data_IF_779080614362
#
_entry.id   IF_779080614362
#
_cell.length_a   1.000
_cell.length_b   1.000
_cell.length_c   1.000
_cell.angle_alpha   90.00
_cell.angle_beta   90.00
_cell.angle_gamma   90.00
#
_symmetry.space_group_name_H-M   'P 1'
#
loop_
_entity.id
_entity.type
_entity.pdbx_description
1 polymer ?
#
# COMPACT_ATOMS: atom_id res chain seq x y z
N UNK A 1 25.91 20.17 79.08
CA UNK A 1 24.04 20.00 78.78
C UNK A 1 23.43 20.39 77.26
N UNK A 2 23.65 21.51 76.67
CA UNK A 2 24.14 22.51 75.96
C UNK A 2 24.22 21.60 74.80
N UNK A 3 25.39 20.57 74.29
CA UNK A 3 25.81 20.09 73.40
C UNK A 3 25.60 19.01 72.88
N UNK A 4 24.33 17.79 73.44
CA UNK A 4 24.00 16.62 73.59
C UNK A 4 22.99 16.98 72.65
N UNK A 5 22.00 18.07 72.48
CA UNK A 5 20.83 18.53 72.21
C UNK A 5 20.53 19.06 70.70
N UNK A 6 22.00 19.55 70.40
CA UNK A 6 22.38 20.37 68.95
C UNK A 6 22.60 18.92 68.13
N UNK A 7 23.56 18.08 68.62
CA UNK A 7 24.11 16.59 67.75
C UNK A 7 22.65 15.57 67.56
N UNK A 8 21.85 15.86 68.18
CA UNK A 8 20.22 14.63 67.93
C UNK A 8 19.70 15.68 67.43
N UNK A 9 19.32 17.02 67.46
CA UNK A 9 18.47 17.87 66.34
C UNK A 9 18.92 17.51 64.93
N UNK A 10 20.41 17.43 64.54
CA UNK A 10 21.05 17.24 63.46
C UNK A 10 20.74 16.40 63.07
N UNK A 11 20.88 15.13 63.82
CA UNK A 11 20.69 13.72 62.93
C UNK A 11 19.32 13.91 63.01
N UNK A 12 18.70 14.10 63.57
CA UNK A 12 16.91 14.13 63.18
C UNK A 12 16.60 14.76 61.96
N UNK A 13 17.53 16.22 61.35
CA UNK A 13 16.95 16.71 60.33
C UNK A 13 17.82 15.81 58.82
N UNK A 14 18.49 15.55 59.06
CA UNK A 14 19.22 14.07 58.30
C UNK A 14 18.91 13.27 58.03
N UNK A 15 17.72 12.31 59.10
CA UNK A 15 16.98 11.69 58.84
C UNK A 15 15.68 12.01 58.00
N UNK A 16 14.95 12.93 58.29
CA UNK A 16 14.09 13.29 57.52
C UNK A 16 13.96 14.09 56.02
N UNK A 17 15.18 14.34 55.59
CA UNK A 17 15.78 14.58 54.54
C UNK A 17 15.52 13.45 53.80
N UNK A 18 16.86 12.70 54.20
CA UNK A 18 16.87 11.01 53.64
C UNK A 18 15.29 10.42 53.23
N UNK A 19 14.65 10.94 54.60
CA UNK A 19 13.12 10.10 53.49
C UNK A 19 12.21 10.92 53.00
N UNK A 20 12.54 12.32 53.11
CA UNK A 20 11.31 12.92 51.99
C UNK A 20 11.94 12.85 50.85
N UNK A 21 13.41 12.60 50.38
CA UNK A 21 14.03 12.53 49.47
C UNK A 21 13.38 11.00 48.35
N UNK A 22 13.39 10.05 49.68
CA UNK A 22 13.10 8.67 49.18
C UNK A 22 11.61 8.50 48.68
N UNK A 23 10.40 9.61 49.33
CA UNK A 23 9.32 9.11 49.43
C UNK A 23 9.16 10.55 48.04
N UNK A 24 9.79 11.28 47.61
CA UNK A 24 9.79 12.18 46.47
C UNK A 24 9.94 11.22 45.13
N UNK A 25 11.03 10.21 45.48
CA UNK A 25 11.49 9.58 44.08
C UNK A 25 10.75 8.28 44.15
N UNK A 26 9.83 7.87 44.96
CA UNK A 26 8.67 7.02 45.33
C UNK A 26 7.84 7.30 44.11
N UNK A 27 7.14 8.51 44.21
CA UNK A 27 5.94 9.62 44.00
C UNK A 27 6.56 9.78 42.41
N UNK A 28 7.73 10.20 42.30
CA UNK A 28 8.17 10.12 40.44
C UNK A 28 8.71 9.02 40.23
N UNK A 29 8.48 7.86 40.39
CA UNK A 29 8.73 6.41 39.70
C UNK A 29 7.01 5.94 39.45
N UNK A 30 6.40 6.21 39.93
CA UNK A 30 5.13 6.24 40.10
C UNK A 30 4.03 6.83 39.18
N UNK A 31 4.50 8.70 39.44
CA UNK A 31 3.81 8.94 38.71
C UNK A 31 3.84 8.66 36.75
N UNK A 32 5.35 8.20 36.74
CA UNK A 32 6.25 8.09 35.39
C UNK A 32 5.95 7.19 34.97
N UNK A 33 5.56 6.15 35.77
CA UNK A 33 5.05 4.67 35.40
C UNK A 33 3.41 4.88 34.95
N UNK A 34 2.44 5.68 35.56
CA UNK A 34 1.20 5.72 34.86
C UNK A 34 1.04 6.68 33.81
N UNK A 35 2.62 7.93 33.63
CA UNK A 35 1.94 8.32 32.21
C UNK A 35 2.27 7.48 30.74
N UNK A 36 3.39 6.39 31.35
CA UNK A 36 4.06 5.75 30.58
C UNK A 36 2.85 4.59 30.19
N UNK A 37 2.20 4.17 30.78
CA UNK A 37 1.18 3.45 31.09
C UNK A 37 -0.50 3.50 30.37
N UNK A 38 -0.51 5.02 30.47
CA UNK A 38 -1.56 5.96 30.07
C UNK A 38 -0.83 6.00 28.22
N UNK A 39 0.40 5.87 27.71
CA UNK A 39 0.73 6.50 26.42
C UNK A 39 0.62 4.87 25.85
N UNK A 40 1.13 3.80 26.15
CA UNK A 40 1.42 2.67 25.78
C UNK A 40 -0.95 2.22 25.20
N UNK A 41 -1.11 2.60 26.16
CA UNK A 41 -2.88 2.40 25.64
C UNK A 41 -3.03 3.04 24.67
N UNK A 42 -2.99 4.20 24.85
CA UNK A 42 -3.26 4.84 23.14
C UNK A 42 -2.31 4.62 21.96
N UNK A 43 -1.44 3.31 21.89
CA UNK A 43 -0.79 3.25 20.43
C UNK A 43 -1.34 2.13 19.78
N UNK A 44 -2.56 1.43 20.43
CA UNK A 44 -3.25 0.07 19.81
C UNK A 44 -4.39 0.59 19.21
N UNK A 45 -4.95 1.68 18.65
CA UNK A 45 -6.04 2.10 17.84
C UNK A 45 -5.79 3.03 17.14
N UNK A 46 -4.99 2.92 16.03
CA UNK A 46 -5.00 3.24 14.91
C UNK A 46 -5.05 2.22 14.06
N UNK A 47 -5.78 1.58 13.49
CA UNK A 47 -5.96 0.68 12.58
C UNK A 47 -6.99 1.58 11.90
N UNK A 48 -7.40 2.34 10.96
CA UNK A 48 -8.30 3.07 10.10
C UNK A 48 -8.90 1.60 9.20
N UNK A 49 -9.89 1.26 9.73
CA UNK A 49 -10.87 0.11 9.33
C UNK A 49 -11.75 0.98 8.59
N UNK A 50 -11.72 0.72 7.59
CA UNK A 50 -13.19 1.05 6.76
C UNK A 50 -14.24 0.99 7.79
N UNK A 51 -15.07 1.70 7.94
CA UNK A 51 -16.62 1.33 8.81
C UNK A 51 -18.03 1.51 8.18
N UNK A 52 -18.76 1.15 7.67
CA UNK A 52 -19.99 0.47 7.28
C UNK A 52 -20.95 1.40 7.93
N UNK A 53 -21.63 2.55 7.52
CA UNK A 53 -23.06 3.58 7.50
C UNK A 53 -23.58 2.97 7.96
N UNK A 54 -24.40 2.04 8.72
CA UNK A 54 -25.76 1.29 8.40
C UNK A 54 -27.40 2.39 8.34
N UNK A 55 -26.95 3.64 8.71
CA UNK A 55 -28.23 4.23 8.31
C UNK A 55 -28.11 4.95 6.66
N UNK A 56 -27.10 4.79 5.71
CA UNK A 56 -27.19 5.00 4.60
C UNK A 56 -26.84 3.78 3.70
N UNK A 57 -26.81 2.81 4.43
CA UNK A 57 -26.61 1.61 3.42
C UNK A 57 -27.89 0.59 3.60
N UNK A 58 -28.18 -0.39 2.39
CA UNK A 58 -29.31 -0.99 2.48
C UNK A 58 -29.67 -1.87 1.11
N UNK A 59 -30.04 -2.93 1.55
CA UNK A 59 -30.09 -4.36 0.41
C UNK A 59 -31.59 -4.33 0.59
N UNK A 60 -32.28 -4.25 -0.91
CA UNK A 60 -33.42 -4.28 -1.59
C UNK A 60 -34.00 -4.89 -2.73
N UNK A 61 -34.93 -5.32 -2.74
CA UNK A 61 -35.24 -5.89 -4.31
C UNK A 61 -35.51 -5.15 -4.94
N UNK A 62 -35.44 -4.81 -6.00
CA UNK A 62 -36.03 -4.83 -7.57
C UNK A 62 -37.13 -5.48 -8.31
N UNK A 63 -37.53 -4.86 -9.42
CA UNK A 63 -37.77 -5.66 -10.60
C UNK A 63 -37.41 -6.86 -11.03
N UNK A 64 -38.61 -7.78 -11.10
CA UNK A 64 -37.70 -8.88 -12.10
C UNK A 64 -37.16 -9.99 -11.11
N UNK A 65 -37.40 -9.99 -10.07
CA UNK A 65 -36.34 -10.74 -8.96
C UNK A 65 -34.96 -9.95 -9.19
N UNK A 66 -34.81 -8.70 -9.11
CA UNK A 66 -33.68 -8.21 -8.94
C UNK A 66 -33.53 -7.62 -7.78
N UNK A 67 -32.02 -7.76 -7.14
CA UNK A 67 -31.99 -6.98 -5.94
C UNK A 67 -30.53 -6.03 -6.12
N UNK A 68 -30.81 -4.98 -5.39
CA UNK A 68 -29.59 -3.87 -5.08
C UNK A 68 -29.16 -3.86 -3.58
N UNK A 69 -27.87 -4.48 -3.66
CA UNK A 69 -27.27 -3.86 -2.45
C UNK A 69 -26.31 -2.49 -2.90
N UNK A 70 -26.40 -1.93 -1.72
CA UNK A 70 -25.44 -0.44 -1.48
C UNK A 70 -25.37 -0.49 -0.13
N UNK A 71 -23.77 -0.05 0.25
CA UNK A 71 -22.68 -0.31 1.27
C UNK A 71 -22.17 0.81 1.27
N UNK A 72 -22.80 2.08 2.06
CA UNK A 72 -21.65 3.25 2.68
C UNK A 72 -21.02 3.12 3.33
N UNK A 73 -19.65 3.20 3.02
CA UNK A 73 -17.64 3.42 4.17
C UNK A 73 -17.79 4.59 4.08
N UNK A 74 -16.96 4.20 5.40
CA UNK A 74 -15.93 5.37 5.49
C UNK A 74 -14.84 6.17 4.78
N UNK A 75 -14.30 4.98 4.06
CA UNK A 75 -13.24 4.86 2.57
C UNK A 75 -13.58 4.12 2.03
N UNK A 76 -12.79 3.80 0.55
CA UNK A 76 -12.44 3.08 -0.13
C UNK A 76 -11.86 1.67 0.56
N UNK A 77 -12.46 0.41 0.10
CA UNK A 77 -11.64 -0.62 0.29
C UNK A 77 -11.55 -1.44 -0.82
N UNK A 78 -10.46 -2.24 -0.99
CA UNK A 78 -10.59 -3.34 -2.32
C UNK A 78 -11.82 -4.44 -1.93
N UNK A 79 -12.44 -4.88 -2.82
CA UNK A 79 -13.21 -5.79 -2.60
C UNK A 79 -13.46 -6.91 -3.57
N UNK A 80 -14.20 -7.99 -2.94
CA UNK A 80 -14.74 -9.30 -4.53
C UNK A 80 -16.06 -9.68 -4.25
N UNK A 81 -16.43 -9.93 -5.37
CA UNK A 81 -17.76 -10.41 -5.19
C UNK A 81 -17.63 -12.19 -6.14
N UNK A 82 -18.74 -12.80 -5.21
CA UNK A 82 -18.44 -14.38 -6.09
C UNK A 82 -19.95 -15.18 -5.68
N UNK A 83 -20.21 -16.40 -6.03
CA UNK A 83 -21.20 -17.12 -5.56
C UNK A 83 -20.80 -18.09 -5.20
N UNK A 84 -21.84 -19.23 -4.37
CA UNK A 84 -21.16 -20.19 -3.49
C UNK A 84 -22.09 -20.66 -4.22
N UNK A 85 -22.09 -21.80 -4.36
CA UNK A 85 -23.25 -23.30 -4.42
C UNK A 85 -23.51 -24.23 -2.88
N UNK A 86 -24.51 -24.78 -2.91
CA UNK A 86 -24.96 -25.82 -1.55
C UNK A 86 -24.58 -25.03 -0.40
N UNK A 87 -25.37 -23.86 0.23
CA UNK A 87 -26.61 -23.22 -0.82
C UNK A 87 -26.18 -22.14 -1.45
N UNK A 88 -26.65 -21.74 -2.28
CA UNK A 88 -26.73 -20.93 -2.61
C UNK A 88 -26.28 -19.17 -2.03
N UNK A 89 -25.14 -18.51 -2.29
CA UNK A 89 -24.46 -17.89 -1.67
C UNK A 89 -23.92 -16.27 -2.79
N UNK A 90 -24.09 -15.27 -2.19
CA UNK A 90 -23.06 -14.16 -3.06
C UNK A 90 -22.60 -14.51 -1.23
N UNK A 91 -21.45 -13.68 -1.96
CA UNK A 91 -20.12 -13.65 -0.40
C UNK A 91 -19.44 -12.07 -1.60
N UNK A 92 -19.21 -11.50 -0.81
CA UNK A 92 -18.27 -10.02 -1.01
C UNK A 92 -17.25 -10.33 0.60
N UNK A 93 -16.04 -10.02 -0.28
CA UNK A 93 -14.67 -10.62 0.40
C UNK A 93 -14.43 -8.37 0.43
N UNK A 94 -13.92 -8.07 1.34
CA UNK A 94 -13.20 -7.05 1.94
C UNK A 94 -11.86 -6.74 2.36
N UNK A 95 -11.25 -5.71 1.99
CA UNK A 95 -10.09 -5.83 3.08
C UNK A 95 -10.47 -4.65 3.79
N UNK A 96 -9.59 -4.78 5.07
CA UNK A 96 -9.98 -3.94 6.21
C UNK A 96 -11.02 -3.08 6.33
N UNK A 97 -11.99 -4.12 6.48
CA UNK A 97 -13.06 -3.46 6.95
C UNK A 97 -13.70 -3.99 8.22
N UNK A 98 -14.62 -2.88 8.85
CA UNK A 98 -14.85 -2.88 10.36
C UNK A 98 -16.63 -3.37 10.43
N UNK A 99 -16.93 -4.63 10.95
CA UNK A 99 -17.91 -4.62 11.23
C UNK A 99 -18.64 -4.15 12.56
N UNK A 100 -18.10 -3.82 13.14
CA UNK A 100 -19.07 -2.92 14.38
C UNK A 100 -19.98 -2.25 14.47
N UNK A 101 -20.81 -2.43 15.16
CA UNK A 101 -22.28 -1.52 15.20
C UNK A 101 -22.90 -1.82 13.60
N UNK A 102 -22.93 -2.70 12.93
CA UNK A 102 -23.44 -3.39 11.52
C UNK A 102 -24.74 -3.99 12.09
N UNK A 103 -26.03 -3.36 12.00
CA UNK A 103 -27.06 -4.30 12.07
C UNK A 103 -27.88 -4.54 10.65
N UNK A 104 -28.46 -5.67 10.50
CA UNK A 104 -28.65 -6.68 9.90
C UNK A 104 -29.98 -6.31 9.49
N UNK A 105 -31.14 -6.41 10.39
CA UNK A 105 -32.26 -6.32 10.26
C UNK A 105 -32.37 -4.91 9.68
N UNK A 106 -31.64 -3.55 10.15
CA UNK A 106 -32.05 -2.29 9.60
C UNK A 106 -31.57 -2.26 8.41
N UNK A 107 -30.26 -3.22 7.62
CA UNK A 107 -29.69 -3.31 6.02
C UNK A 107 -30.62 -3.85 5.15
N UNK A 108 -30.77 -5.13 5.58
CA UNK A 108 -31.50 -6.32 4.90
C UNK A 108 -33.01 -5.95 4.72
N UNK A 109 -33.11 -5.29 3.90
CA UNK A 109 -34.98 -5.63 3.59
C UNK A 109 -35.41 -6.10 2.28
N UNK A 110 -34.66 -7.15 1.80
CA UNK A 110 -34.94 -7.95 0.62
C UNK A 110 -35.56 -9.32 1.49
N UNK A 111 -36.58 -9.91 0.13
CA UNK A 111 -37.37 -11.41 0.59
C UNK A 111 -36.67 -12.30 0.05
N UNK A 112 -35.79 -11.73 -1.33
CA UNK A 112 -34.80 -13.07 -1.80
C UNK A 112 -33.73 -13.59 -0.88
N UNK A 113 -33.63 -12.50 -0.01
CA UNK A 113 -32.12 -13.31 0.94
C UNK A 113 -33.04 -13.84 2.36
N UNK A 114 -32.26 -14.49 2.56
CA UNK A 114 -32.66 -15.65 3.76
C UNK A 114 -31.74 -15.23 5.15
N UNK A 115 -30.42 -15.12 4.86
CA UNK A 115 -30.04 -14.31 6.26
C UNK A 115 -28.72 -14.21 5.74
N UNK A 116 -28.37 -13.15 6.40
CA UNK A 116 -26.73 -12.23 6.36
C UNK A 116 -25.77 -12.81 7.43
N UNK A 117 -24.64 -12.85 7.01
CA UNK A 117 -23.41 -13.14 7.14
C UNK A 117 -22.62 -12.14 7.53
N UNK A 118 -21.53 -11.86 8.38
CA UNK A 118 -20.53 -10.62 8.22
C UNK A 118 -19.28 -11.19 9.59
N UNK A 119 -18.18 -10.57 9.20
CA UNK A 119 -17.40 -10.42 10.24
C UNK A 119 -16.11 -10.79 9.32
N UNK A 120 -14.84 -10.96 10.28
CA UNK A 120 -13.28 -11.04 10.13
C UNK A 120 -13.62 -12.90 10.16
N UNK A 121 -12.32 -13.02 8.83
CA UNK A 121 -12.76 -14.64 8.61
C UNK A 121 -11.10 -15.05 8.34
N UNK A 122 -10.31 -13.81 8.17
CA UNK A 122 -8.75 -13.90 8.52
C UNK A 122 -8.12 -12.78 8.60
N UNK A 123 -6.70 -12.65 9.37
CA UNK A 123 -6.58 -11.33 9.27
C UNK A 123 -6.30 -10.10 8.07
N UNK A 124 -6.87 -9.03 8.13
CA UNK A 124 -6.64 -7.81 7.55
C UNK A 124 -7.90 -8.65 6.75
N UNK A 125 -8.62 -9.14 6.48
CA UNK A 125 -10.05 -9.24 5.79
C UNK A 125 -11.06 -9.84 6.65
N UNK A 126 -12.57 -9.29 5.91
CA UNK A 126 -13.77 -9.30 6.76
C UNK A 126 -14.82 -9.75 5.63
N UNK A 127 -15.67 -10.67 5.95
CA UNK A 127 -16.95 -11.34 4.65
C UNK A 127 -18.17 -10.55 5.00
N UNK A 128 -18.91 -10.46 3.99
CA UNK A 128 -20.60 -10.44 3.78
C UNK A 128 -21.15 -11.51 2.96
N UNK A 129 -21.78 -12.00 3.43
CA UNK A 129 -22.12 -13.79 2.83
C UNK A 129 -23.73 -13.10 3.18
N UNK A 130 -24.50 -13.20 1.80
CA UNK A 130 -26.18 -13.17 1.45
C UNK A 130 -26.48 -14.77 1.11
N UNK A 131 -27.14 -15.51 2.05
CA UNK A 131 -27.61 -16.64 1.95
C UNK A 131 -28.67 -16.32 1.02
N UNK A 132 -28.69 -16.75 -0.14
CA UNK A 132 -30.17 -16.57 -1.47
C UNK A 132 -31.27 -17.42 -0.67
N UNK A 133 -32.23 -16.76 -1.35
CA UNK A 133 -33.86 -17.86 -1.75
C UNK A 133 -34.08 -18.12 -2.97
N UNK A 134 -33.39 -17.03 -3.88
CA UNK A 134 -33.42 -17.35 -5.39
C UNK A 134 -32.46 -16.62 -6.21
N UNK A 135 -32.10 -17.78 -7.17
CA UNK A 135 -31.04 -18.02 -7.81
C UNK A 135 -30.70 -16.25 -7.99
N UNK A 136 -29.70 -15.20 -8.01
CA UNK A 136 -29.17 -13.85 -8.68
C UNK A 136 -27.39 -14.07 -8.52
N UNK A 137 -27.00 -13.33 -9.62
CA UNK A 137 -25.82 -13.29 -9.98
C UNK A 137 -25.81 -11.30 -10.05
N UNK A 138 -24.59 -11.05 -9.68
CA UNK A 138 -24.07 -9.76 -9.94
C UNK A 138 -23.84 -9.43 -11.38
N UNK A 139 -24.30 -8.37 -11.91
CA UNK A 139 -24.70 -7.93 -13.05
C UNK A 139 -24.16 -6.51 -12.98
N UNK A 140 -24.22 -5.51 -12.42
CA UNK A 140 -23.14 -3.97 -12.36
C UNK A 140 -22.64 -4.41 -10.65
N UNK A 141 -21.50 -3.92 -10.77
CA UNK A 141 -20.63 -3.71 -9.29
C UNK A 141 -19.69 -2.53 -9.37
N UNK A 142 -19.82 -1.78 -8.63
CA UNK A 142 -19.68 -0.19 -8.27
C UNK A 142 -18.61 -0.09 -7.13
N UNK A 143 -17.50 0.20 -7.06
CA UNK A 143 -17.68 1.42 -6.33
C UNK A 143 -17.07 2.65 -6.63
N UNK A 144 -18.08 3.56 -5.88
CA UNK A 144 -17.81 5.03 -6.26
C UNK A 144 -17.27 5.40 -5.07
N UNK A 145 -15.95 6.35 -5.20
CA UNK A 145 -15.74 7.40 -3.73
C UNK A 145 -15.55 8.73 -4.14
N UNK A 146 -15.62 9.15 -3.49
CA UNK A 146 -15.74 10.81 -2.97
C UNK A 146 -14.64 11.43 -2.98
N UNK A 147 -14.63 12.98 -3.88
CA UNK A 147 -14.49 13.65 -4.37
C UNK A 147 -12.70 13.57 -3.04
N UNK A 148 -13.04 13.72 -2.23
CA UNK A 148 -11.84 13.45 -1.07
C UNK A 148 -11.44 12.44 -0.51
N UNK A 149 -11.75 11.53 -0.71
CA UNK A 149 -11.38 10.18 -0.82
C UNK A 149 -11.99 9.10 0.43
N UNK A 150 -12.57 10.32 1.29
CA UNK A 150 -13.06 10.39 2.74
C UNK A 150 -14.81 9.37 2.70
N UNK A 151 -14.41 8.93 1.84
CA UNK A 151 -16.57 8.09 1.73
C UNK A 151 -16.31 7.49 0.50
N UNK A 152 -16.82 6.23 0.42
CA UNK A 152 -17.28 5.16 -1.01
C UNK A 152 -18.44 4.92 -0.78
N UNK A 153 -19.11 4.27 -1.60
CA UNK A 153 -20.28 3.80 -1.72
C UNK A 153 -20.31 2.67 -3.28
N UNK A 154 -20.06 1.24 -2.36
CA UNK A 154 -20.04 -0.11 -2.74
C UNK A 154 -21.93 -0.47 -3.38
N UNK A 155 -21.64 -0.09 -4.53
CA UNK A 155 -23.22 -0.56 -5.07
C UNK A 155 -23.06 -2.20 -6.07
N UNK A 156 -24.07 -2.94 -5.63
CA UNK A 156 -23.75 -4.47 -6.42
C UNK A 156 -25.42 -4.50 -6.65
N UNK A 157 -25.43 -4.45 -8.45
CA UNK A 157 -27.10 -4.48 -8.91
C UNK A 157 -27.00 -6.43 -9.35
N UNK A 158 -27.75 -6.62 -8.41
CA UNK A 158 -27.91 -8.27 -8.99
C UNK A 158 -29.22 -8.68 -9.91
N UNK A 159 -29.37 -9.61 -10.45
CA UNK A 159 -30.50 -10.61 -11.58
C UNK A 159 -30.30 -11.06 -11.44
N UNK A 160 -31.80 -11.72 -11.76
CA UNK A 160 -32.16 -13.56 -11.29
C UNK A 160 -31.20 -13.90 -12.70
N UNK A 161 -31.25 -15.46 -12.10
CA UNK A 161 -30.61 -16.51 -12.98
C UNK A 161 -31.20 -17.47 -12.51
N UNK A 162 -30.81 -18.16 -14.09
CA UNK A 162 -30.81 -19.83 -13.99
C UNK A 162 -29.72 -20.74 -13.18
N UNK A 163 -30.30 -21.59 -13.19
CA UNK A 163 -28.89 -22.67 -12.39
C UNK A 163 -27.86 -22.59 -13.38
N UNK A 164 -27.81 -22.92 -14.73
CA UNK A 164 -26.30 -22.54 -15.92
C UNK A 164 -25.45 -21.63 -15.79
N UNK A 165 -26.65 -20.29 -15.70
CA UNK A 165 -26.08 -18.52 -15.32
C UNK A 165 -25.38 -19.10 -13.98
N UNK A 166 -25.81 -19.20 -13.20
CA UNK A 166 -25.20 -18.93 -11.59
C UNK A 166 -23.89 -20.23 -11.65
N UNK A 167 -24.53 -21.16 -11.75
CA UNK A 167 -22.98 -22.31 -11.91
C UNK A 167 -21.64 -21.32 -12.69
N UNK A 168 -21.85 -21.30 -14.32
CA UNK A 168 -21.01 -20.07 -14.96
C UNK A 168 -20.63 -19.27 -14.42
N UNK A 169 -21.05 -18.56 -13.47
CA UNK A 169 -20.30 -17.53 -12.96
C UNK A 169 -19.44 -17.51 -11.27
N UNK A 170 -20.04 -18.66 -10.90
CA UNK A 170 -19.31 -19.28 -9.92
C UNK A 170 -17.85 -20.00 -10.17
N UNK A 171 -17.66 -20.38 -11.76
CA UNK A 171 -16.46 -20.50 -12.09
C UNK A 171 -15.63 -19.50 -12.75
N UNK A 172 -16.55 -18.33 -12.92
CA UNK A 172 -15.68 -17.57 -13.95
C UNK A 172 -14.77 -16.16 -12.93
N UNK A 173 -15.39 -16.79 -11.03
CA UNK A 173 -14.99 -15.35 -10.54
C UNK A 173 -14.07 -16.24 -9.50
N UNK A 174 -13.43 -17.55 -9.83
CA UNK A 174 -12.39 -18.24 -9.02
C UNK A 174 -11.21 -17.49 -9.57
N UNK A 175 -11.60 -17.09 -11.03
CA UNK A 175 -10.17 -16.27 -11.41
C UNK A 175 -9.89 -15.11 -11.68
N UNK A 176 -11.33 -14.10 -11.39
CA UNK A 176 -11.44 -12.71 -11.47
C UNK A 176 -10.75 -12.07 -9.77
N UNK A 177 -9.80 -11.49 -9.50
CA UNK A 177 -9.64 -10.68 -8.55
C UNK A 177 -10.10 -9.61 -8.13
N UNK A 178 -9.86 -8.76 -6.90
CA UNK A 178 -10.42 -7.65 -6.85
C UNK A 178 -10.85 -6.91 -7.26
N UNK A 179 -12.10 -6.39 -7.83
CA UNK A 179 -12.94 -5.56 -7.68
C UNK A 179 -12.52 -3.75 -7.25
N UNK A 180 -11.33 -3.00 -8.02
CA UNK A 180 -10.71 -1.84 -7.62
C UNK A 180 -12.17 -1.26 -7.53
N UNK A 181 -12.03 0.09 -6.69
CA UNK A 181 -12.81 0.98 -6.75
C UNK A 181 -12.76 2.12 -7.86
N UNK A 182 -13.47 2.00 -8.69
CA UNK A 182 -13.75 2.88 -9.61
C UNK A 182 -13.80 4.87 -9.66
N UNK A 183 -12.77 5.15 -9.92
CA UNK A 183 -12.61 6.54 -9.13
C UNK A 183 -13.59 7.05 -10.83
N UNK A 184 -14.65 8.14 -10.54
CA UNK A 184 -15.58 8.85 -11.24
C UNK A 184 -14.44 9.84 -12.19
N UNK A 185 -12.93 9.72 -12.27
CA UNK A 185 -12.30 10.41 -12.88
C UNK A 185 -11.98 9.66 -14.27
N UNK A 186 -13.03 9.51 -15.27
CA UNK A 186 -12.69 9.08 -16.43
C UNK A 186 -11.49 10.03 -17.25
N UNK A 187 -10.55 10.40 -16.42
CA UNK A 187 -9.41 10.84 -17.08
C UNK A 187 -9.31 10.26 -18.18
N UNK A 188 -9.12 10.90 -19.18
CA UNK A 188 -8.74 10.93 -21.00
C UNK A 188 -7.02 10.85 -20.42
N UNK A 189 -6.19 9.47 -21.46
CA UNK A 189 -4.58 8.75 -20.91
C UNK A 189 -3.91 10.23 -20.63
N UNK A 190 -3.49 10.33 -20.44
CA UNK A 190 -2.32 11.17 -19.32
C UNK A 190 -1.30 11.70 -20.90
N UNK A 191 -1.15 12.48 -21.48
CA UNK A 191 -0.44 13.34 -22.29
C UNK A 191 1.21 12.85 -21.63
N UNK A 192 2.24 12.35 -22.13
CA UNK A 192 3.75 12.25 -21.82
C UNK A 192 4.13 13.65 -21.83
N UNK A 193 5.18 13.56 -20.84
CA UNK A 193 5.51 15.17 -20.69
C UNK A 193 5.91 15.76 -21.74
N UNK A 194 6.70 17.00 -22.05
CA UNK A 194 7.26 17.51 -23.32
C UNK A 194 8.10 18.37 -22.74
N UNK A 195 8.33 18.51 -21.66
CA UNK A 195 9.35 19.84 -21.24
C UNK A 195 8.85 21.19 -20.74
N UNK A 196 7.21 21.12 -21.22
CA UNK A 196 6.39 22.26 -20.86
C UNK A 196 6.04 22.18 -19.36
N UNK A 197 5.81 21.53 -18.89
CA UNK A 197 5.15 21.22 -17.05
C UNK A 197 5.94 20.63 -15.99
N UNK A 198 5.85 20.84 -14.77
CA UNK A 198 6.29 20.11 -13.86
C UNK A 198 6.31 18.52 -14.49
N UNK A 199 7.12 18.01 -14.43
CA UNK A 199 7.09 16.29 -14.19
C UNK A 199 6.45 15.51 -12.46
N UNK A 200 5.36 14.95 -13.05
CA UNK A 200 4.51 13.84 -11.52
C UNK A 200 5.32 13.16 -11.65
N UNK A 201 6.15 12.73 -10.40
CA UNK A 201 6.81 11.70 -9.72
C UNK A 201 5.90 11.21 -8.29
N UNK A 202 4.97 10.25 -9.04
CA UNK A 202 4.54 9.32 -7.75
C UNK A 202 5.67 8.22 -6.62
N UNK A 203 6.13 8.31 -5.72
CA UNK A 203 6.58 7.61 -4.77
C UNK A 203 5.63 6.80 -4.41
N UNK A 204 6.47 5.15 -4.29
CA UNK A 204 5.69 4.25 -3.72
C UNK A 204 6.56 3.22 -2.67
N UNK A 205 6.55 3.64 -1.32
CA UNK A 205 6.72 3.34 -0.03
C UNK A 205 6.83 1.22 -0.24
N UNK A 206 7.46 0.81 -0.09
CA UNK A 206 6.81 -0.93 -0.30
C UNK A 206 6.23 -1.00 1.22
N UNK A 207 5.37 -1.91 1.00
CA UNK A 207 5.11 -2.93 1.98
C UNK A 207 3.90 -1.65 2.93
N UNK A 208 3.60 -1.77 4.07
CA UNK A 208 2.68 -0.95 5.18
C UNK A 208 1.43 -1.83 5.10
N UNK A 209 0.96 -1.36 6.89
CA UNK A 209 0.34 -1.94 7.80
C UNK A 209 0.78 -3.42 8.27
N UNK A 210 -0.44 -4.02 7.95
CA UNK A 210 -0.22 -5.84 8.16
C UNK A 210 1.31 -6.30 7.56
N UNK A 211 1.79 -5.87 6.53
CA UNK A 211 2.94 -6.19 5.63
C UNK A 211 4.25 -5.26 5.98
N UNK A 212 4.98 -6.07 6.83
CA UNK A 212 6.43 -5.06 7.63
C UNK A 212 7.41 -5.26 6.23
N UNK A 213 7.08 -6.27 5.37
CA UNK A 213 8.26 -6.26 4.82
C UNK A 213 9.16 -6.99 5.55
N UNK A 214 11.00 -6.82 5.09
CA UNK A 214 11.86 -7.56 6.21
C UNK A 214 12.30 -7.02 6.95
N UNK A 215 12.34 -7.71 8.02
CA UNK A 215 12.39 -7.26 9.61
C UNK A 215 13.88 -7.80 9.87
N UNK A 216 15.04 -6.97 10.46
CA UNK A 216 16.26 -6.93 11.28
C UNK A 216 16.59 -6.36 12.01
N UNK A 217 17.01 -7.14 13.47
CA UNK A 217 17.55 -6.12 14.71
C UNK A 217 16.63 -4.80 14.88
N UNK A 218 15.11 -5.62 15.10
CA UNK A 218 14.00 -4.49 15.49
C UNK A 218 13.86 -3.58 14.52
N UNK A 219 14.43 -3.77 13.19
CA UNK A 219 13.94 -2.51 12.24
C UNK A 219 13.08 -3.28 11.44
N UNK A 220 11.68 -2.48 10.39
CA UNK A 220 11.03 -3.33 9.50
C UNK A 220 11.63 -2.37 8.56
N UNK A 221 11.26 -3.09 6.95
CA UNK A 221 11.01 -2.20 6.22
C UNK A 221 10.32 -1.10 5.65
N UNK A 222 9.17 -1.33 5.97
CA UNK A 222 8.11 -0.34 5.95
C UNK A 222 8.06 1.31 6.43
N UNK A 223 9.35 0.95 7.44
CA UNK A 223 9.16 2.14 7.95
C UNK A 223 10.35 3.02 7.25
N UNK A 224 11.43 2.05 6.91
CA UNK A 224 12.93 2.54 6.36
C UNK A 224 12.27 3.17 5.28
N UNK A 225 11.68 2.75 4.26
CA UNK A 225 11.12 3.24 3.05
C UNK A 225 10.08 4.07 3.15
N UNK A 226 9.27 4.25 4.11
CA UNK A 226 8.15 5.57 4.36
C UNK A 226 9.15 6.55 4.69
N UNK A 227 10.66 6.23 5.54
CA UNK A 227 11.38 8.11 5.74
C UNK A 227 12.04 7.74 4.61
N UNK A 228 12.81 7.40 4.05
CA UNK A 228 13.57 7.34 2.70
C UNK A 228 12.64 8.23 1.65
N UNK A 229 11.16 7.89 1.38
CA UNK A 229 10.64 7.98 0.50
C UNK A 229 9.73 9.93 0.95
N UNK A 230 9.36 10.05 2.03
CA UNK A 230 9.42 11.52 3.17
C UNK A 230 10.42 12.36 2.53
N UNK A 231 11.55 11.70 2.45
CA UNK A 231 12.77 12.61 2.75
C UNK A 231 13.06 13.01 1.38
N UNK A 232 12.71 12.01 0.39
CA UNK A 232 12.98 12.38 -1.21
C UNK A 232 11.99 13.25 -1.45
N UNK A 233 10.64 13.39 -1.25
CA UNK A 233 9.86 13.39 -1.83
C UNK A 233 9.88 15.44 -0.97
N UNK A 234 10.42 15.76 -0.05
CA UNK A 234 10.80 16.78 0.62
C UNK A 234 12.20 17.64 -0.32
N UNK A 235 12.87 16.81 -0.66
CA UNK A 235 13.70 17.38 -1.33
C UNK A 235 13.26 17.71 -3.33
N UNK A 236 12.60 16.91 -3.59
CA UNK A 236 12.20 16.89 -5.17
C UNK A 236 11.13 18.27 -5.04
N UNK A 237 10.16 17.99 -3.98
CA UNK A 237 9.72 19.30 -3.78
C UNK A 237 9.78 21.02 -3.88
N UNK A 238 10.90 20.50 -2.72
CA UNK A 238 12.12 22.16 -2.95
C UNK A 238 12.65 22.54 -3.97
N UNK A 239 13.01 21.71 -4.78
CA UNK A 239 13.32 22.08 -6.37
C UNK A 239 12.58 22.71 -7.28
N UNK A 240 11.16 22.95 -7.03
CA UNK A 240 10.19 23.67 -7.38
C UNK A 240 10.07 22.95 -9.22
N UNK A 241 11.08 21.90 -9.33
CA UNK A 241 11.14 21.53 -10.97
C UNK A 241 9.95 19.96 -10.70
N UNK A 242 9.89 19.25 -9.83
CA UNK A 242 8.64 18.34 -9.51
C UNK A 242 7.39 19.04 -8.94
N UNK A 243 6.39 17.86 -9.39
CA UNK A 243 5.09 17.93 -8.33
C UNK A 243 5.18 16.12 -7.73
N UNK A 244 5.39 15.85 -6.28
CA UNK A 244 5.27 14.93 -6.58
C UNK A 244 4.19 14.32 -4.74
N UNK A 245 3.83 13.37 -5.45
CA UNK A 245 3.11 12.44 -4.05
C UNK A 245 3.68 10.99 -4.10
N UNK A 246 2.83 10.79 -2.68
CA UNK A 246 3.00 9.12 -1.98
C UNK A 246 1.62 8.73 -2.69
N UNK A 247 2.28 7.36 -3.01
CA UNK A 247 1.48 5.86 -2.90
C UNK A 247 0.39 6.02 -1.19
N UNK A 248 1.37 5.71 -0.30
CA UNK A 248 0.90 6.12 1.02
C UNK A 248 1.43 6.81 1.56
N UNK A 249 0.40 7.48 2.89
CA UNK A 249 1.64 8.46 3.75
C UNK A 249 1.65 7.68 5.28
N UNK A 250 0.77 6.92 5.66
CA UNK A 250 0.64 6.40 6.92
C UNK A 250 1.21 4.81 6.91
N UNK A 251 1.27 4.14 7.85
CA UNK A 251 1.66 3.05 7.92
C UNK A 251 0.30 1.87 7.58
N UNK A 252 -0.13 2.16 6.50
CA UNK A 252 -1.10 1.65 5.88
C UNK A 252 -0.67 0.01 5.03
N UNK A 253 -1.58 -0.54 5.08
CA UNK A 253 -1.13 -1.59 4.00
C UNK A 253 -2.02 -1.17 2.74
N UNK A 254 -1.55 -1.46 1.60
CA UNK A 254 -2.20 -1.29 -0.28
C UNK A 254 -1.50 -2.23 -1.05
N UNK A 255 -2.34 -2.77 -1.50
CA UNK A 255 -2.66 -3.68 -2.71
C UNK A 255 -1.66 -3.57 -3.77
N UNK A 256 -0.44 -4.08 -4.06
CA UNK A 256 -0.14 -3.60 -5.32
C UNK A 256 -1.04 -3.42 -6.70
N UNK A 257 -2.02 -3.71 -6.93
CA UNK A 257 -2.88 -2.94 -7.85
C UNK A 257 -3.84 -1.76 -7.38
N UNK A 258 -4.01 -1.25 -6.48
CA UNK A 258 -4.24 -0.22 -5.98
C UNK A 258 -2.72 0.93 -6.16
N UNK A 259 -1.73 0.52 -6.00
CA UNK A 259 -0.44 1.53 -5.82
C UNK A 259 -0.76 1.62 -7.18
N UNK A 260 -0.51 1.45 -8.27
CA UNK A 260 -0.49 1.91 -9.80
C UNK A 260 -1.72 2.43 -9.79
N UNK A 261 -3.05 1.94 -9.18
CA UNK A 261 -4.43 2.82 -9.55
C UNK A 261 -4.44 4.35 -8.71
N UNK A 262 -3.80 4.20 -7.86
CA UNK A 262 -3.28 5.77 -6.82
C UNK A 262 -2.28 6.33 -7.80
N UNK A 263 -1.01 5.63 -8.44
CA UNK A 263 -0.20 6.86 -9.53
C UNK A 263 -0.99 6.67 -10.46
N UNK A 264 -1.82 6.17 -11.01
CA UNK A 264 -2.60 6.76 -12.59
C UNK A 264 -3.45 7.72 -11.62
N UNK A 265 -3.92 8.10 -10.43
CA UNK A 265 -5.36 8.97 -10.09
C UNK A 265 -4.42 10.20 -10.01
N UNK A 266 -3.28 10.37 -9.55
CA UNK A 266 -2.35 11.46 -9.16
C UNK A 266 -1.74 11.81 -10.94
N UNK A 267 -1.79 11.09 -11.39
CA UNK A 267 -1.33 11.47 -12.93
C UNK A 267 -0.31 11.33 -13.07
N UNK A 268 0.47 9.97 -12.12
CA UNK A 268 2.29 9.97 -12.53
C UNK A 268 2.71 10.20 -13.85
N UNK A 269 4.06 10.90 -14.20
CA UNK A 269 4.81 10.76 -15.21
C UNK A 269 5.49 9.69 -14.90
N UNK A 270 5.89 9.04 -13.67
CA UNK A 270 6.94 8.42 -13.46
C UNK A 270 6.55 8.00 -11.86
N UNK A 271 6.71 6.67 -11.81
CA UNK A 271 6.58 5.97 -10.77
C UNK A 271 7.58 5.18 -10.22
N UNK A 272 8.14 5.77 -9.17
CA UNK A 272 9.55 4.95 -8.16
C UNK A 272 8.66 4.26 -7.08
N UNK A 273 9.22 2.69 -7.02
CA UNK A 273 8.50 1.78 -5.86
C UNK A 273 10.45 1.50 -5.69
N UNK A 274 10.10 1.95 -4.11
CA UNK A 274 11.34 1.79 -2.78
C UNK A 274 10.98 0.24 -1.82
N UNK A 275 12.43 -0.18 -1.99
CA UNK A 275 12.62 -1.42 -1.31
C UNK A 275 13.39 -0.91 -0.75
N UNK A 276 13.69 -2.16 0.53
CA UNK A 276 14.85 -2.37 1.31
C UNK A 276 14.88 -4.11 1.82
N UNK A 277 14.86 -4.86 0.89
CA UNK A 277 14.44 -6.48 1.16
C UNK A 277 15.34 -7.31 2.11
N UNK A 278 15.01 -8.29 2.82
CA UNK A 278 16.10 -9.39 2.74
C UNK A 278 16.09 -10.44 1.94
N UNK A 279 17.56 -11.03 1.45
CA UNK A 279 17.74 -12.09 1.42
C UNK A 279 18.64 -13.07 2.19
N UNK A 280 18.57 -14.44 1.74
CA UNK A 280 19.34 -15.32 2.57
C UNK A 280 21.09 -14.32 2.42
N UNK A 281 21.25 -14.60 3.91
CA UNK A 281 23.13 -14.08 4.18
C UNK A 281 24.07 -14.08 3.55
N UNK A 282 24.92 -13.05 2.79
CA UNK A 282 25.37 -13.07 1.47
C UNK A 282 24.97 -13.07 0.22
N UNK A 283 24.40 -13.22 -0.30
CA UNK A 283 23.43 -13.29 -1.29
C UNK A 283 23.48 -11.99 -2.05
N UNK A 284 23.34 -10.67 -1.40
CA UNK A 284 22.93 -9.20 -1.79
C UNK A 284 23.65 -8.58 -1.05
N UNK A 285 23.98 -7.42 -1.68
CA UNK A 285 24.66 -6.11 -1.61
C UNK A 285 24.57 -4.91 -2.05
N UNK A 286 24.33 -3.63 -1.68
CA UNK A 286 24.24 -2.21 -2.19
C UNK A 286 23.32 -2.44 -3.28
N UNK A 287 22.59 -1.04 -3.66
CA UNK A 287 21.71 -0.45 -4.54
C UNK A 287 21.15 -1.03 -5.60
N UNK A 288 20.25 -1.57 -6.00
CA UNK A 288 20.01 -2.23 -7.28
C UNK A 288 18.78 -1.75 -8.03
N UNK A 289 17.97 -1.33 -9.01
CA UNK A 289 17.17 -0.77 -9.71
C UNK A 289 16.66 -1.92 -10.90
N UNK A 290 15.46 -1.84 -10.66
CA UNK A 290 14.64 -3.55 -11.41
C UNK A 290 13.81 -2.42 -12.08
N UNK A 291 13.92 -2.73 -13.55
CA UNK A 291 12.50 -2.55 -14.66
C UNK A 291 12.08 -4.19 -14.73
N UNK A 292 10.97 -3.88 -15.71
CA UNK A 292 9.99 -4.93 -16.04
C UNK A 292 10.43 -5.81 -16.91
N UNK A 293 10.46 -6.84 -16.82
CA UNK A 293 10.23 -8.17 -17.79
C UNK A 293 9.68 -9.54 -17.23
N UNK A 294 9.11 -10.44 -17.98
CA UNK A 294 8.53 -11.65 -17.71
C UNK A 294 9.88 -12.48 -17.98
N UNK A 295 10.83 -12.46 -17.65
CA UNK A 295 11.98 -13.20 -17.35
C UNK A 295 13.22 -12.24 -16.39
N UNK A 296 12.96 -12.94 -15.23
CA UNK A 296 14.45 -12.15 -14.13
C UNK A 296 15.18 -12.94 -14.69
N UNK A 297 15.98 -11.80 -14.68
CA UNK A 297 17.36 -11.66 -14.91
C UNK A 297 18.78 -12.34 -14.41
N UNK A 298 17.82 -12.79 -13.18
CA UNK A 298 18.72 -13.89 -12.11
C UNK A 298 18.10 -14.49 -11.27
N UNK A 299 18.83 -15.48 -10.55
CA UNK A 299 17.93 -15.99 -9.60
C UNK A 299 17.59 -15.30 -8.23
N UNK A 300 18.50 -14.55 -7.57
CA UNK A 300 18.03 -13.44 -6.70
C UNK A 300 16.52 -12.76 -7.35
N UNK A 301 16.53 -11.94 -8.78
CA UNK A 301 15.49 -11.63 -9.54
C UNK A 301 14.54 -12.13 -8.98
N UNK A 302 14.44 -13.20 -9.40
CA UNK A 302 13.20 -14.40 -9.18
C UNK A 302 12.90 -14.61 -7.69
N UNK A 303 13.49 -14.86 -7.08
CA UNK A 303 13.23 -14.83 -5.58
C UNK A 303 12.63 -13.50 -5.15
N UNK A 304 13.22 -12.27 -5.16
CA UNK A 304 12.33 -11.22 -4.82
C UNK A 304 11.46 -10.97 -5.07
N UNK A 305 10.80 -11.29 -6.63
CA UNK A 305 9.35 -11.31 -7.18
C UNK A 305 8.83 -11.74 -6.51
N UNK A 306 9.46 -13.85 -6.09
CA UNK A 306 8.14 -14.31 -5.81
C UNK A 306 7.42 -13.90 -4.06
N UNK A 307 8.87 -13.42 -3.67
CA UNK A 307 8.57 -12.47 -2.08
C UNK A 307 7.54 -11.87 -2.05
N UNK A 308 7.80 -10.90 -2.98
CA UNK A 308 6.74 -9.33 -3.61
C UNK A 308 5.33 -9.85 -3.19
N UNK A 309 4.69 -10.50 -4.39
CA UNK A 309 4.11 -11.63 -5.04
C UNK A 309 3.11 -12.29 -4.04
N UNK A 310 4.10 -12.71 -2.92
CA UNK A 310 3.64 -13.70 -1.68
C UNK A 310 2.70 -12.59 -0.57
N UNK A 311 3.76 -11.45 -0.10
CA UNK A 311 2.49 -10.20 0.59
C UNK A 311 1.29 -10.15 -0.21
N UNK A 312 1.59 -10.14 -1.41
CA UNK A 312 -0.28 -9.72 -1.39
C UNK A 312 -1.09 -11.16 -1.21
N UNK A 313 -0.51 -12.27 -1.71
CA UNK A 313 -1.23 -13.29 -1.60
C UNK A 313 -1.64 -13.61 0.31
N UNK A 314 -0.97 -13.12 0.59
CA UNK A 314 -0.84 -13.63 2.43
C UNK A 314 -1.68 -12.35 2.63
N UNK A 315 -2.13 -11.49 1.77
CA UNK A 315 -2.96 -10.49 2.12
C UNK A 315 -4.14 -11.06 1.11
N UNK A 316 -4.24 -12.20 0.46
CA UNK A 316 -5.32 -12.08 0.33
C UNK A 316 -5.42 -11.84 -1.43
N UNK A 317 -4.87 -11.61 -2.27
CA UNK A 317 -5.00 -11.09 -3.31
C UNK A 317 -4.01 -12.26 -4.46
N UNK A 318 -4.67 -12.63 -5.07
CA UNK A 318 -4.01 -13.49 -6.07
C UNK A 318 -4.07 -12.97 -7.08
N UNK A 319 -2.74 -12.88 -8.02
CA UNK A 319 -1.90 -11.87 -8.89
C UNK A 319 -1.83 -13.36 -10.07
N UNK A 320 -2.62 -14.48 -10.20
CA UNK A 320 -2.38 -15.21 -11.53
C UNK A 320 -2.96 -14.88 -12.50
N UNK A 321 -4.20 -14.17 -12.71
CA UNK A 321 -5.17 -14.01 -14.17
C UNK A 321 -5.29 -13.16 -14.40
N UNK A 322 -4.84 -11.73 -14.69
CA UNK A 322 -4.76 -10.48 -15.26
C UNK A 322 -4.41 -10.45 -16.86
N UNK A 323 -4.79 -11.67 -17.27
CA UNK A 323 -4.94 -11.16 -19.12
C UNK A 323 -6.38 -11.64 -19.64
N UNK A 324 -6.70 -9.73 -20.12
CA UNK A 324 -7.96 -9.46 -20.86
C UNK A 324 -7.17 -9.60 -22.55
N UNK A 325 -7.61 -10.35 -22.89
CA UNK A 325 -7.22 -10.82 -24.64
C UNK A 325 -7.16 -10.00 -25.57
N UNK A 326 -8.26 -8.97 -25.25
CA UNK A 326 -9.07 -7.84 -26.51
C UNK A 326 -8.25 -6.43 -26.10
N UNK A 327 -7.84 -5.97 -24.75
CA UNK A 327 -6.60 -4.86 -24.56
C UNK A 327 -5.55 -5.03 -24.42
N UNK A 328 -4.95 -6.38 -25.39
CA UNK A 328 -3.93 -6.92 -25.02
C UNK A 328 -2.61 -6.04 -26.03
N UNK A 329 -2.94 -6.04 -27.70
CA UNK A 329 -2.42 -5.58 -28.41
C UNK A 329 -2.06 -3.95 -28.23
N UNK A 330 -3.20 -3.19 -27.61
CA UNK A 330 -2.83 -1.58 -27.21
C UNK A 330 -2.39 -1.29 -25.73
N UNK A 331 -2.22 -2.52 -25.00
CA UNK A 331 -1.70 -1.81 -23.90
C UNK A 331 0.04 -2.82 -24.00
N UNK A 332 -0.20 -3.57 -25.38
CA UNK A 332 1.48 -3.98 -25.44
C UNK A 332 2.11 -2.93 -26.39
N UNK A 333 1.00 -1.99 -26.91
CA UNK A 333 2.42 -1.14 -27.37
C UNK A 333 2.45 0.11 -26.88
N UNK A 334 1.35 0.43 -25.85
CA UNK A 334 1.64 1.24 -24.63
C UNK A 334 2.85 0.53 -23.71
N UNK A 335 3.11 -0.42 -23.52
CA UNK A 335 4.19 -1.42 -22.76
C UNK A 335 5.75 -0.69 -23.66
N UNK A 336 5.11 -0.69 -24.63
CA UNK A 336 6.61 -0.97 -25.73
C UNK A 336 7.46 0.38 -25.56
N UNK A 337 6.57 1.49 -25.34
CA UNK A 337 7.26 2.94 -25.29
C UNK A 337 7.47 3.22 -23.66
N UNK A 338 6.46 2.61 -22.69
CA UNK A 338 6.96 2.77 -21.38
C UNK A 338 7.95 1.90 -21.18
N UNK A 339 8.15 0.79 -21.32
CA UNK A 339 9.48 0.06 -20.99
C UNK A 339 10.70 0.63 -21.44
N UNK A 340 10.58 1.11 -22.48
CA UNK A 340 12.14 2.20 -22.98
C UNK A 340 12.22 3.10 -21.86
N UNK A 341 10.93 3.75 -21.70
CA UNK A 341 11.65 5.11 -21.18
C UNK A 341 11.73 4.78 -19.23
N UNK A 342 11.42 3.21 -18.84
CA UNK A 342 11.84 3.01 -17.79
C UNK A 342 13.14 2.46 -17.73
N UNK A 343 13.60 2.01 -18.37
CA UNK A 343 15.03 1.74 -18.62
C UNK A 343 15.95 2.50 -18.76
N UNK A 344 15.88 3.62 -19.48
CA UNK A 344 16.44 4.85 -19.59
C UNK A 344 16.23 5.60 -18.45
N UNK A 345 15.44 5.54 -17.64
CA UNK A 345 15.29 5.79 -16.02
C UNK A 345 16.12 5.66 -15.32
N UNK A 346 16.12 3.53 -15.32
CA UNK A 346 16.62 2.87 -14.84
C UNK A 346 18.39 3.34 -14.68
N UNK A 347 18.74 3.57 -15.59
CA UNK A 347 20.35 3.61 -16.48
C UNK A 347 20.29 4.99 -15.79
N UNK A 348 19.86 6.34 -16.06
CA UNK A 348 20.56 7.63 -15.17
C UNK A 348 20.30 7.14 -13.44
N UNK A 349 19.41 6.64 -12.75
CA UNK A 349 19.38 5.90 -11.48
C UNK A 349 20.85 5.43 -11.22
N UNK A 350 21.35 4.32 -11.80
CA UNK A 350 22.53 3.80 -11.67
C UNK A 350 23.11 4.79 -12.05
N UNK A 351 23.75 5.57 -12.94
CA UNK A 351 24.47 6.45 -12.89
C UNK A 351 24.62 7.53 -11.79
N UNK A 352 23.41 7.92 -11.72
CA UNK A 352 23.60 9.05 -10.61
C UNK A 352 23.78 8.70 -8.99
N UNK A 353 23.19 7.85 -8.85
CA UNK A 353 23.39 7.09 -7.40
C UNK A 353 24.59 6.35 -7.24
N UNK A 354 24.84 5.97 -7.98
CA UNK A 354 26.65 5.47 -8.39
C UNK A 354 27.87 6.04 -8.17
N UNK A 355 27.21 8.06 -8.86
CA UNK A 355 28.57 8.52 -8.57
C UNK A 355 28.12 9.38 -7.15
N UNK A 356 26.68 9.23 -6.69
CA UNK A 356 26.64 10.01 -5.31
C UNK A 356 27.42 9.12 -4.10
N UNK A 357 27.15 7.63 -4.23
CA UNK A 357 27.08 6.79 -2.65
C UNK A 357 28.82 5.86 -2.93
N UNK A 358 29.07 5.76 -4.37
CA UNK A 358 30.19 5.11 -4.77
C UNK A 358 30.63 4.02 -4.42
N UNK A 359 29.47 3.50 -3.97
CA UNK A 359 29.47 1.80 -4.13
C UNK A 359 28.22 1.29 -4.38
N UNK A 360 28.16 1.32 -5.55
CA UNK A 360 26.17 -0.01 -5.92
C UNK A 360 27.19 -1.13 -6.75
N UNK A 361 26.11 -1.87 -6.55
CA UNK A 361 26.29 -3.17 -6.85
C UNK A 361 26.89 -3.64 -8.22
N UNK A 362 27.56 -4.88 -8.47
CA UNK A 362 28.52 -5.28 -9.71
C UNK A 362 27.78 -4.48 -11.07
N UNK A 363 26.23 -5.55 -11.11
CA UNK A 363 24.92 -5.37 -12.14
C UNK A 363 23.87 -4.67 -11.25
N UNK A 364 24.06 -3.11 -11.25
CA UNK A 364 23.13 -2.80 -10.27
C UNK A 364 21.68 -2.58 -10.98
N UNK A 365 22.04 -2.68 -12.36
CA UNK A 365 20.45 -2.89 -13.41
C UNK A 365 19.41 -4.28 -13.45
N UNK A 366 19.07 -4.71 -12.74
CA UNK A 366 17.95 -5.91 -13.52
C UNK A 366 16.43 -5.79 -13.70
N UNK A 367 16.40 -6.99 -14.40
CA UNK A 367 15.11 -7.56 -14.71
C UNK A 367 14.55 -8.18 -14.01
N UNK A 368 12.90 -7.82 -13.59
CA UNK A 368 12.11 -9.06 -13.11
C UNK A 368 10.68 -8.57 -13.38
N UNK A 369 9.64 -9.36 -12.82
CA UNK A 369 8.62 -9.67 -13.17
C UNK A 369 7.46 -8.88 -11.89
N UNK A 370 8.12 -7.77 -11.43
CA UNK A 370 7.43 -6.92 -10.22
C UNK A 370 6.04 -6.86 -10.84
N UNK A 371 4.68 -7.00 -9.52
CA UNK A 371 3.54 -6.60 -10.06
C UNK A 371 3.02 -5.27 -10.12
N UNK A 372 4.11 -4.36 -8.60
CA UNK A 372 4.09 -2.94 -9.27
C UNK A 372 4.57 -1.88 -10.33
N UNK A 373 5.13 -2.96 -11.11
CA UNK A 373 5.95 -2.32 -12.25
C UNK A 373 4.73 -2.33 -13.67
N UNK A 374 3.94 -3.59 -13.38
CA UNK A 374 3.21 -3.60 -14.79
C UNK A 374 2.16 -2.79 -15.01
N UNK A 375 2.05 -1.30 -15.13
CA UNK A 375 1.63 -0.06 -15.15
C UNK A 375 1.92 0.27 -16.83
N UNK A 376 1.06 -0.19 -18.02
CA UNK A 376 1.52 -0.20 -19.09
C UNK A 376 1.21 1.50 -19.46
N UNK A 377 1.34 2.57 -19.15
CA UNK A 377 1.06 3.56 -19.20
C UNK A 377 1.95 4.60 -18.22
N UNK A 378 2.86 3.95 -17.26
CA UNK A 378 3.88 4.88 -16.77
C UNK A 378 4.66 3.85 -16.42
N UNK A 379 6.11 4.82 -17.06
CA UNK A 379 7.39 4.57 -16.05
C UNK A 379 7.96 4.45 -14.91
N UNK A 380 8.22 2.79 -15.00
CA UNK A 380 7.88 2.65 -13.30
C UNK A 380 9.31 1.98 -13.30
N UNK A 381 10.41 2.29 -12.08
CA UNK A 381 11.00 1.67 -11.87
C UNK A 381 11.32 0.70 -9.85
N UNK A 382 11.63 -0.03 -9.89
CA UNK A 382 12.17 -0.03 -8.53
C UNK A 382 13.14 -0.22 -8.00
N UNK A 383 13.69 0.48 -7.03
CA UNK A 383 14.56 0.99 -5.97
C UNK A 383 14.77 0.04 -5.05
N UNK A 384 15.72 -1.64 -4.88
CA UNK A 384 16.42 -1.75 -3.54
C UNK A 384 17.46 -1.06 -3.30
N UNK A 385 16.89 0.31 -1.89
CA UNK A 385 18.07 1.05 -1.35
C UNK A 385 19.46 0.04 -0.82
N UNK A 386 18.86 -1.51 -0.38
CA UNK A 386 20.03 -1.83 0.03
C UNK A 386 19.41 -3.13 0.63
N UNK A 387 20.28 -4.46 1.38
CA UNK A 387 19.40 -5.34 1.81
C UNK A 387 19.64 -5.58 3.00
N UNK A 388 18.49 -5.44 3.89
CA UNK A 388 18.34 -5.41 5.46
C UNK A 388 18.84 -6.80 5.88
N UNK A 389 19.16 -7.91 5.25
CA UNK A 389 19.98 -8.94 5.70
C UNK A 389 21.11 -8.52 5.85
N UNK A 390 22.48 -7.94 5.11
CA UNK A 390 23.47 -7.43 5.05
C UNK A 390 23.75 -6.28 5.57
N UNK A 391 24.26 -6.54 7.11
CA UNK A 391 24.53 -5.39 8.13
C UNK A 391 25.15 -4.15 7.57
N UNK A 392 26.06 -3.81 6.54
CA UNK A 392 25.97 -2.47 6.01
C UNK A 392 25.44 -2.01 5.13
N UNK A 393 24.80 -2.87 4.68
CA UNK A 393 23.21 -2.26 4.09
C UNK A 393 22.52 -1.39 5.46
N UNK A 394 22.10 -2.28 6.14
CA UNK A 394 21.23 -1.81 7.12
C UNK A 394 21.70 -0.47 8.20
N UNK A 395 23.17 -0.62 8.56
CA UNK A 395 23.92 0.79 8.81
C UNK A 395 23.77 1.75 7.95
N UNK A 396 23.69 1.64 6.89
CA UNK A 396 23.82 2.51 5.32
C UNK A 396 22.08 2.92 5.25
N UNK A 397 21.19 2.47 5.69
CA UNK A 397 19.78 2.43 5.25
C UNK A 397 19.70 3.57 6.50
N UNK A 398 19.67 2.87 7.64
CA UNK A 398 19.97 3.45 9.19
C UNK A 398 20.53 5.50 9.29
N UNK A 399 22.00 5.24 8.34
CA UNK A 399 22.60 6.81 8.13
C UNK A 399 21.43 7.64 7.27
N UNK A 400 21.23 9.22 8.47
CA UNK A 400 20.77 9.90 6.80
C UNK A 400 21.78 10.16 5.92
N UNK A 401 23.31 10.76 6.67
CA UNK A 401 23.84 11.01 5.49
C UNK A 401 24.02 10.39 4.13
N UNK A 402 24.28 9.17 4.63
CA UNK A 402 23.94 8.36 3.52
C UNK A 402 22.41 8.02 2.23
N UNK A 403 21.48 8.58 3.21
CA UNK A 403 20.04 8.90 2.27
C UNK A 403 20.12 9.78 1.35
N UNK A 404 20.54 11.39 2.15
CA UNK A 404 21.15 12.37 1.46
C UNK A 404 21.69 11.74 0.04
N UNK A 405 22.87 11.20 0.22
CA UNK A 405 23.43 10.77 -0.85
C UNK A 405 23.03 9.97 -2.04
N UNK A 406 22.36 9.33 -1.38
CA UNK A 406 21.18 8.48 -2.12
C UNK A 406 20.11 9.28 -3.27
N UNK A 407 19.32 9.97 -2.20
CA UNK A 407 18.42 11.29 -2.63
C UNK A 407 18.95 11.80 -3.72
N UNK A 408 20.28 12.62 -3.50
CA UNK A 408 20.92 13.01 -4.34
C UNK A 408 21.36 12.68 -6.41
N UNK A 409 21.66 11.47 -5.93
CA UNK A 409 21.50 10.64 -7.38
C UNK A 409 20.27 10.36 -7.79
N UNK A 410 19.29 10.08 -6.96
CA UNK A 410 17.79 9.66 -7.67
C UNK A 410 17.53 11.35 -7.99
N UNK A 411 17.58 12.57 -7.66
CA UNK A 411 17.40 13.42 -8.28
C UNK A 411 18.28 14.22 -9.16
N UNK A 412 19.59 13.99 -9.61
CA UNK A 412 20.31 14.31 -11.03
C UNK A 412 19.60 13.03 -11.94
N UNK A 413 19.36 11.65 -11.62
CA UNK A 413 18.45 10.82 -12.30
C UNK A 413 17.72 11.19 -12.98
N UNK A 414 16.67 11.86 -12.31
CA UNK A 414 15.00 12.80 -12.72
C UNK A 414 15.58 14.00 -13.32
N UNK A 415 16.56 14.43 -13.29
CA UNK A 415 16.48 15.78 -13.83
C UNK A 415 16.89 15.74 -15.15
N UNK A 416 18.20 14.72 -15.33
CA UNK A 416 18.85 14.12 -16.36
C UNK A 416 17.42 13.54 -17.61
N UNK A 417 16.73 12.80 -16.86
CA UNK A 417 15.91 11.81 -17.37
C UNK A 417 14.47 12.31 -18.18
N UNK A 418 13.84 13.57 -17.25
CA UNK A 418 12.91 14.63 -17.96
C UNK A 418 13.21 15.29 -18.81
N UNK A 419 14.67 15.59 -19.22
CA UNK A 419 14.88 16.13 -20.18
C UNK A 419 14.95 15.50 -21.52
N UNK A 420 15.53 14.33 -21.27
CA UNK A 420 15.66 13.53 -22.75
C UNK A 420 14.39 12.55 -22.83
N UNK A 421 13.60 12.21 -21.50
CA UNK A 421 11.96 11.76 -22.17
C UNK A 421 11.20 12.78 -22.85
N UNK A 422 11.32 14.23 -22.59
CA UNK A 422 10.72 15.37 -23.23
C UNK A 422 11.68 15.43 -24.37
N UNK A 423 12.54 15.01 -24.92
CA UNK A 423 13.25 15.11 -26.33
C UNK A 423 12.63 13.81 -27.19
N UNK A 424 12.44 12.74 -26.46
CA UNK A 424 11.64 11.91 -27.29
C UNK A 424 10.44 11.70 -27.64
N UNK A 425 10.14 12.73 -26.39
CA UNK A 425 8.51 12.93 -26.97
C UNK A 425 8.01 13.96 -27.82
N UNK A 426 8.91 15.25 -27.82
CA UNK A 426 8.98 16.09 -29.02
C UNK A 426 8.96 14.84 -30.62
N UNK A 427 9.94 14.51 -30.77
CA UNK A 427 10.31 13.60 -31.72
C UNK A 427 9.34 12.87 -32.30
N UNK A 428 8.82 11.69 -31.06
CA UNK A 428 7.17 11.18 -31.77
C UNK A 428 6.83 11.85 -32.34
N UNK A 429 6.15 13.34 -32.16
CA UNK A 429 5.22 14.24 -32.83
C UNK A 429 4.87 14.74 -34.16
N UNK A 430 6.33 14.44 -34.46
CA UNK A 430 6.89 15.26 -35.80
C UNK A 430 6.69 13.98 -36.81
#
# INVERSE_FOLDING_TARGET
>A
MRIKWKIWLIEVIERSDKIMWKVIWLVTITLSGLVFAQAVAHAHQFQALAKVNVDQSIIEDGRNGSISLRLELSQPVPFRVFTLRNPARIVIDFNELDWAGFDEAAVNKSEHISDLRFGIFRPGWSRLVLDLNALVVPHETEMRVSEAWSKATLQIDMIAASDEVFNGFSKQLEDDGFVLPKSKLGRRPKQRQLGDRRVMVVIDPGHGGVDSGAERDGHEEKHLVMQFALELEEILVRTQRYKVDLTRREDVFMSLPDRISRARMLGADVLLSVHADALAEGSATGTTIYTLSDQASSTMAAELTEKHDRSNLLAGIDLTDQDDQIASVLIDMARLETDLRSEMLANFLVEGIGQSVGNIRKRPHLLAGFAVLKAPDIPSVLIELGFMSNKSDLESLLTKAWRDKVISGVLDALDNWSIEDAAHGRLLRQ
#
